data_IF_251625239042
#
_entry.id   IF_251625239042
#
_cell.length_a   1.000
_cell.length_b   1.000
_cell.length_c   1.000
_cell.angle_alpha   90.00
_cell.angle_beta   90.00
_cell.angle_gamma   90.00
#
_symmetry.space_group_name_H-M   'P 1'
#
loop_
_entity.id
_entity.type
_entity.pdbx_description
1 polymer ?
#
# COMPACT_ATOMS: atom_id res chain seq x y z
N UNK A 1 6.35 -6.28 -23.98
CA UNK A 1 4.84 -6.05 -24.26
C UNK A 1 3.85 -5.40 -23.40
N UNK A 2 3.39 -4.87 -24.10
CA UNK A 2 2.27 -3.46 -22.90
C UNK A 2 1.67 -4.14 -21.67
N UNK A 3 2.14 -3.06 -20.66
CA UNK A 3 1.73 -3.82 -19.16
C UNK A 3 0.44 -3.67 -19.29
N UNK A 4 -0.63 -4.93 -19.42
CA UNK A 4 -1.66 -4.98 -19.46
C UNK A 4 -2.36 -4.24 -18.55
N UNK A 5 -3.44 -3.47 -18.91
CA UNK A 5 -3.99 -2.14 -17.87
C UNK A 5 -5.04 -3.00 -16.99
N UNK A 6 -4.81 -3.24 -15.66
CA UNK A 6 -5.71 -3.61 -14.49
C UNK A 6 -6.93 -2.71 -14.15
N UNK A 7 -7.92 -3.62 -14.16
CA UNK A 7 -9.39 -2.46 -13.53
C UNK A 7 -9.08 -2.27 -12.09
N UNK A 8 -9.53 -1.39 -11.58
CA UNK A 8 -10.09 -1.14 -10.16
C UNK A 8 -9.90 -2.46 -9.80
N UNK A 9 -10.86 -3.16 -9.60
CA UNK A 9 -11.28 -4.49 -9.31
C UNK A 9 -10.19 -5.07 -9.22
N UNK A 10 -9.73 -5.01 -9.97
CA UNK A 10 -8.58 -6.22 -10.21
C UNK A 10 -6.97 -5.78 -9.31
N UNK A 11 -6.78 -4.33 -9.09
CA UNK A 11 -5.94 -3.83 -8.15
C UNK A 11 -6.36 -3.96 -6.72
N UNK A 12 -7.62 -3.68 -6.60
CA UNK A 12 -8.40 -4.26 -4.96
C UNK A 12 -7.82 -5.16 -4.55
N UNK A 13 -8.66 -5.84 -5.51
CA UNK A 13 -8.49 -7.93 -5.41
C UNK A 13 -6.87 -8.59 -4.93
N UNK A 14 -6.34 -7.61 -6.13
CA UNK A 14 -4.32 -8.13 -5.65
C UNK A 14 -4.01 -7.26 -4.18
N UNK A 15 -4.17 -6.09 -3.94
CA UNK A 15 -3.95 -5.71 -2.84
C UNK A 15 -4.51 -6.38 -1.40
N UNK A 16 -5.84 -7.26 -1.67
CA UNK A 16 -6.32 -7.48 -0.47
C UNK A 16 -5.65 -9.20 -0.52
N UNK A 17 -5.38 -9.79 -1.46
CA UNK A 17 -4.73 -11.44 -1.69
C UNK A 17 -3.61 -11.04 -1.19
N UNK A 18 -2.46 -10.39 -1.58
CA UNK A 18 -1.16 -9.92 -1.32
C UNK A 18 -1.17 -9.18 0.49
N UNK A 19 -2.23 -8.29 0.86
CA UNK A 19 -2.62 -7.93 2.53
C UNK A 19 -1.23 -7.32 2.92
N UNK A 20 -0.69 -7.22 1.88
CA UNK A 20 1.03 -5.74 2.58
C UNK A 20 0.77 -4.88 1.36
N UNK A 21 1.17 -3.33 1.82
CA UNK A 21 1.74 -2.49 0.50
C UNK A 21 3.00 -2.07 1.20
N UNK A 22 4.39 -2.22 1.10
CA UNK A 22 5.33 -1.75 1.33
C UNK A 22 5.59 -0.36 0.95
N UNK A 23 5.84 0.47 2.18
CA UNK A 23 5.94 1.75 2.17
C UNK A 23 7.35 2.34 2.03
N UNK A 24 7.91 2.51 0.28
CA UNK A 24 9.29 3.17 -0.14
C UNK A 24 9.94 4.29 -0.03
N UNK A 25 10.43 4.37 0.81
CA UNK A 25 11.31 5.64 1.20
C UNK A 25 13.01 5.22 1.14
N UNK A 26 13.27 6.48 0.24
CA UNK A 26 14.54 6.06 -0.26
C UNK A 26 15.25 7.39 -0.48
N UNK A 27 16.35 7.73 -0.25
CA UNK A 27 17.47 9.09 -0.70
C UNK A 27 17.83 8.74 -1.91
N UNK A 28 17.74 7.81 -2.63
CA UNK A 28 17.99 7.49 -3.93
C UNK A 28 17.97 6.84 -4.68
N UNK A 29 17.52 7.12 -6.17
CA UNK A 29 16.69 6.02 -7.06
C UNK A 29 17.57 4.98 -7.08
N UNK A 30 18.61 4.48 -7.26
CA UNK A 30 19.25 3.36 -6.33
C UNK A 30 19.16 3.05 -5.79
N UNK A 31 19.05 3.43 -4.92
CA UNK A 31 18.57 2.91 -3.07
C UNK A 31 16.88 2.25 -3.33
N UNK A 32 16.17 2.86 -4.02
CA UNK A 32 14.62 2.94 -4.05
C UNK A 32 14.37 1.74 -5.37
N UNK A 33 15.13 1.32 -6.23
CA UNK A 33 15.25 -0.13 -6.51
C UNK A 33 15.92 -1.30 -5.92
N UNK A 34 16.89 -0.96 -5.32
CA UNK A 34 17.08 -2.10 -4.55
C UNK A 34 16.39 -2.28 -3.79
N UNK A 35 15.42 -1.28 -3.10
CA UNK A 35 14.33 -2.05 -1.87
C UNK A 35 13.08 -2.63 -2.64
N UNK A 36 12.60 -2.70 -4.00
CA UNK A 36 11.80 -3.09 -4.57
C UNK A 36 12.18 -4.09 -5.10
N UNK A 37 14.05 -4.66 -5.23
CA UNK A 37 14.03 -6.13 -5.73
C UNK A 37 14.13 -7.13 -4.09
N UNK A 38 14.46 -6.43 -3.60
CA UNK A 38 14.60 -7.10 -2.28
C UNK A 38 13.20 -7.33 -1.82
N UNK A 39 11.76 -6.59 -1.77
CA UNK A 39 10.83 -6.86 -1.01
C UNK A 39 10.32 -7.74 -2.24
N UNK A 40 10.38 -7.64 -3.27
CA UNK A 40 9.96 -9.06 -4.00
C UNK A 40 10.74 -10.35 -4.26
N UNK A 41 11.55 -10.89 -3.49
CA UNK A 41 12.45 -11.50 -3.50
C UNK A 41 12.17 -11.85 -1.91
N UNK A 42 11.60 -11.02 -0.99
CA UNK A 42 10.28 -11.61 -0.05
C UNK A 42 9.29 -12.12 -0.02
N UNK A 43 8.88 -12.28 -1.22
CA UNK A 43 7.26 -12.37 -1.91
C UNK A 43 5.93 -11.28 -2.05
N UNK A 44 6.73 -10.45 -2.00
CA UNK A 44 5.77 -9.21 -1.88
C UNK A 44 5.77 -8.56 -3.11
N UNK A 45 4.51 -8.90 -4.33
CA UNK A 45 4.56 -8.27 -5.57
C UNK A 45 3.94 -6.93 -5.49
N UNK A 46 4.37 -6.00 -4.55
CA UNK A 46 3.15 -4.95 -4.44
C UNK A 46 3.97 -3.99 -4.04
N UNK A 47 4.28 -2.48 -4.49
CA UNK A 47 5.14 -1.70 -3.69
C UNK A 47 4.71 -0.16 -3.92
N UNK A 48 4.72 0.63 -2.67
CA UNK A 48 4.41 2.04 -2.93
C UNK A 48 5.39 3.10 -2.81
N UNK A 49 5.88 3.68 -4.04
CA UNK A 49 6.93 4.40 -4.18
C UNK A 49 6.59 6.12 -3.57
N UNK A 50 6.73 6.25 -2.56
CA UNK A 50 6.83 7.85 -1.88
C UNK A 50 7.29 8.77 -2.85
N UNK A 51 6.39 9.84 -3.20
CA UNK A 51 6.97 11.27 -3.57
C UNK A 51 8.22 11.97 -3.11
N UNK A 52 8.28 11.59 -1.52
CA UNK A 52 9.43 11.85 -1.18
C UNK A 52 11.05 11.38 -1.68
N UNK A 53 10.78 10.52 -2.52
CA UNK A 53 11.59 9.86 -2.79
C UNK A 53 12.39 10.52 -4.09
N UNK A 54 13.76 10.76 -4.22
CA UNK A 54 14.34 11.69 -5.31
C UNK A 54 14.15 11.73 -6.77
N UNK A 55 13.66 12.37 -7.62
CA UNK A 55 12.51 11.63 -8.56
C UNK A 55 11.91 10.39 -8.74
N UNK A 56 10.92 10.59 -7.71
CA UNK A 56 10.10 9.52 -7.96
C UNK A 56 9.54 8.86 -9.08
N UNK A 57 9.00 10.15 -9.51
CA UNK A 57 8.11 9.67 -11.37
C UNK A 57 9.12 9.00 -12.36
N UNK A 58 10.36 9.44 -12.29
CA UNK A 58 11.64 8.16 -12.91
C UNK A 58 11.73 7.10 -12.56
N UNK A 59 11.06 6.96 -11.12
CA UNK A 59 11.48 5.37 -10.81
C UNK A 59 10.04 4.98 -10.91
N UNK A 60 9.29 4.91 -10.57
CA UNK A 60 7.48 4.94 -11.07
C UNK A 60 8.08 4.36 -12.55
N UNK A 61 7.78 5.40 -13.66
CA UNK A 61 8.27 4.91 -14.85
C UNK A 61 8.87 4.07 -14.89
N UNK A 62 10.62 3.60 -14.24
CA UNK A 62 11.18 2.84 -14.98
C UNK A 62 10.68 1.27 -14.19
N UNK A 63 10.59 0.92 -12.89
CA UNK A 63 9.63 0.44 -12.40
C UNK A 63 8.64 -0.56 -13.23
N UNK A 64 7.38 0.37 -13.67
CA UNK A 64 6.46 -0.15 -14.65
C UNK A 64 6.86 -0.97 -15.47
N UNK A 65 7.92 -0.18 -16.25
CA UNK A 65 8.08 -0.97 -17.67
C UNK A 65 9.28 -2.28 -17.30
N UNK A 66 9.98 -2.43 -16.17
CA UNK A 66 10.88 -3.26 -16.01
C UNK A 66 10.02 -4.31 -15.11
N UNK A 67 8.96 -3.89 -14.28
CA UNK A 67 8.55 -5.28 -13.60
C UNK A 67 6.81 -4.95 -13.45
N UNK A 68 6.26 -4.13 -14.19
CA UNK A 68 4.69 -3.67 -14.17
C UNK A 68 4.00 -5.15 -14.61
N UNK A 69 4.37 -6.12 -15.35
CA UNK A 69 3.85 -7.25 -15.17
C UNK A 69 3.47 -8.15 -14.18
N UNK A 70 4.49 -8.21 -13.24
CA UNK A 70 4.64 -9.10 -12.11
C UNK A 70 4.46 -8.05 -10.70
N UNK A 71 5.00 -6.66 -10.64
CA UNK A 71 4.78 -5.77 -9.28
C UNK A 71 3.80 -5.03 -9.86
N UNK A 72 2.85 -4.99 -8.64
CA UNK A 72 1.51 -3.76 -8.53
C UNK A 72 2.63 -2.75 -8.35
N UNK A 73 2.94 -1.38 -8.88
CA UNK A 73 3.67 -0.31 -8.83
C UNK A 73 2.77 1.02 -8.70
N UNK A 74 2.81 1.09 -7.19
CA UNK A 74 1.64 2.51 -6.85
C UNK A 74 2.76 3.66 -6.41
N UNK A 75 2.66 4.84 -5.96
CA UNK A 75 2.48 6.13 -5.77
C UNK A 75 2.46 6.38 -4.59
N UNK A 76 2.87 7.10 -3.77
CA UNK A 76 2.52 7.15 -2.16
C UNK A 76 3.09 8.69 -1.92
N UNK A 77 2.63 9.10 -0.75
CA UNK A 77 2.29 10.40 -0.42
C UNK A 77 1.96 11.47 -1.39
N UNK A 78 1.33 10.78 -2.18
CA UNK A 78 0.36 12.04 -3.20
C UNK A 78 -0.62 13.12 -2.59
N UNK A 79 -0.20 14.04 -2.88
CA UNK A 79 -0.91 15.32 -1.87
C UNK A 79 -1.55 16.14 -3.15
N UNK A 80 -1.51 16.23 -4.40
CA UNK A 80 -2.19 17.24 -5.41
C UNK A 80 -2.36 16.91 -6.48
N UNK A 81 -3.13 17.73 -6.92
CA UNK A 81 -3.54 17.19 -8.63
C UNK A 81 -2.30 17.01 -9.25
N UNK A 82 -1.60 17.97 -9.46
CA UNK A 82 -0.33 17.62 -10.34
C UNK A 82 0.13 16.36 -10.17
N UNK A 83 0.94 16.02 -8.87
CA UNK A 83 1.65 14.76 -8.37
C UNK A 83 0.63 13.33 -8.90
N UNK A 84 -0.65 13.61 -8.82
CA UNK A 84 -1.20 12.76 -9.10
C UNK A 84 -1.21 12.15 -10.38
N UNK A 85 -1.20 13.29 -11.34
CA UNK A 85 -1.27 13.00 -13.04
C UNK A 85 -0.23 13.08 -13.26
N UNK A 86 0.96 13.28 -12.76
CA UNK A 86 2.10 13.23 -13.22
C UNK A 86 2.72 11.11 -12.67
N UNK A 87 2.10 10.60 -11.43
CA UNK A 87 1.86 9.34 -11.26
C UNK A 87 1.42 8.78 -12.38
N UNK A 88 0.29 8.94 -12.47
CA UNK A 88 -0.50 8.29 -13.60
C UNK A 88 -0.15 7.68 -14.99
N UNK A 89 0.74 9.32 -15.31
CA UNK A 89 1.35 9.16 -16.69
C UNK A 89 2.67 9.04 -16.69
N UNK A 90 3.21 8.32 -15.60
CA UNK A 90 4.55 7.44 -15.64
C UNK A 90 4.10 5.89 -15.37
N UNK A 91 3.14 5.74 -15.07
CA UNK A 91 1.72 4.45 -15.10
C UNK A 91 1.60 3.75 -13.82
N UNK A 92 1.60 4.81 -12.82
CA UNK A 92 0.94 4.36 -11.55
C UNK A 92 0.17 3.40 -11.84
N UNK A 93 -0.71 2.32 -10.57
CA UNK A 93 -1.54 1.33 -11.11
C UNK A 93 -2.49 1.75 -9.76
N UNK A 94 -1.91 2.32 -8.59
CA UNK A 94 -2.53 2.95 -7.55
C UNK A 94 -2.01 4.11 -7.15
N UNK A 95 -3.16 4.99 -6.43
CA UNK A 95 -2.41 6.03 -5.58
C UNK A 95 -2.65 6.07 -4.20
N UNK A 96 -1.61 6.22 -3.47
CA UNK A 96 -2.28 6.62 -1.84
C UNK A 96 -1.89 7.74 -1.57
N UNK A 97 -2.54 8.61 -1.10
CA UNK A 97 -2.24 9.93 0.16
C UNK A 97 -2.23 9.87 1.40
N UNK A 98 -1.64 10.47 1.92
CA UNK A 98 -1.47 10.97 3.92
C UNK A 98 -2.92 10.97 4.38
N UNK A 99 -3.97 11.76 3.59
CA UNK A 99 -4.84 12.70 4.06
C UNK A 99 -5.85 12.80 2.42
N UNK A 100 -7.09 13.18 2.94
CA UNK A 100 -8.12 13.26 2.03
C UNK A 100 -7.69 14.42 1.28
N UNK A 101 -7.82 14.17 -0.40
CA UNK A 101 -7.52 15.28 -1.30
C UNK A 101 -8.33 14.96 -2.70
N UNK A 102 -9.48 16.00 -2.64
CA UNK A 102 -10.49 16.03 -3.41
C UNK A 102 -10.05 16.14 -4.99
N UNK A 103 -8.95 16.19 -4.95
CA UNK A 103 -8.48 16.95 -6.42
C UNK A 103 -7.61 15.52 -6.48
N UNK A 104 -6.99 15.20 -5.97
CA UNK A 104 -6.23 13.45 -6.01
C UNK A 104 -7.02 12.67 -6.37
N UNK A 105 -8.36 12.42 -6.05
CA UNK A 105 -9.47 11.39 -6.39
C UNK A 105 -10.15 11.91 -7.52
N UNK A 106 -10.35 13.01 -7.83
CA UNK A 106 -10.98 13.81 -8.92
C UNK A 106 -10.07 12.97 -10.22
N UNK A 107 -8.44 13.04 -10.07
CA UNK A 107 -7.75 12.86 -11.40
C UNK A 107 -7.42 11.40 -11.39
N UNK A 108 -7.94 10.88 -9.91
CA UNK A 108 -7.75 9.08 -10.38
C UNK A 108 -9.13 9.00 -10.90
N UNK A 109 -10.06 9.29 -10.91
CA UNK A 109 -10.91 8.63 -11.48
C UNK A 109 -11.46 8.84 -12.86
N UNK A 110 -10.65 10.32 -13.35
CA UNK A 110 -10.44 10.67 -15.05
C UNK A 110 -9.42 9.25 -15.20
N UNK A 111 -8.83 9.06 -14.75
CA UNK A 111 -8.11 8.31 -15.21
C UNK A 111 -7.75 6.60 -15.13
N UNK A 112 -8.70 6.44 -14.33
CA UNK A 112 -9.33 4.91 -13.74
C UNK A 112 -8.36 4.26 -13.25
N UNK A 113 -7.96 5.06 -11.99
CA UNK A 113 -6.96 4.30 -10.99
C UNK A 113 -7.72 4.58 -9.49
N UNK A 114 -7.21 3.45 -8.97
CA UNK A 114 -7.33 3.29 -7.75
C UNK A 114 -6.25 4.54 -6.70
N UNK A 115 -7.65 5.14 -6.25
CA UNK A 115 -7.00 5.82 -5.00
C UNK A 115 -7.24 5.40 -3.86
N UNK A 116 -6.01 5.22 -2.51
CA UNK A 116 -6.41 4.78 -1.34
C UNK A 116 -6.31 6.12 -0.51
N UNK A 117 -7.02 7.26 -0.07
CA UNK A 117 -6.67 8.07 0.33
C UNK A 117 -7.01 8.10 1.86
N UNK A 118 -5.98 9.08 2.58
CA UNK A 118 -5.77 8.80 4.02
C UNK A 118 -6.98 9.30 4.72
N UNK A 119 -7.23 8.62 5.93
CA UNK A 119 -8.16 9.34 6.89
C UNK A 119 -7.87 8.70 8.41
N UNK A 120 -8.17 9.48 9.23
CA UNK A 120 -7.61 9.30 10.92
C UNK A 120 -9.12 9.04 12.05
N UNK A 121 -10.07 9.79 11.50
CA UNK A 121 -11.26 9.95 12.70
C UNK A 121 -12.35 9.15 11.81
N UNK A 122 -13.43 8.78 12.05
CA UNK A 122 -14.59 8.53 12.02
C UNK A 122 -15.26 9.24 10.89
N UNK A 123 -15.07 10.37 10.85
CA UNK A 123 -15.60 11.70 9.88
C UNK A 123 -15.12 11.76 8.63
N UNK A 124 -13.28 11.53 8.69
CA UNK A 124 -12.91 11.21 7.54
C UNK A 124 -12.89 9.98 6.84
N UNK A 125 -13.61 9.03 7.24
CA UNK A 125 -13.38 7.87 6.78
C UNK A 125 -14.95 8.04 6.27
N UNK A 126 -15.82 8.75 6.73
CA UNK A 126 -17.06 9.18 5.51
C UNK A 126 -16.99 9.83 4.60
N UNK A 127 -16.30 11.12 4.70
CA UNK A 127 -16.31 11.90 3.76
C UNK A 127 -15.21 11.27 2.89
N UNK A 128 -14.18 10.26 3.05
CA UNK A 128 -13.42 9.56 1.85
C UNK A 128 -14.09 8.57 0.82
N UNK A 129 -15.39 7.95 1.83
CA UNK A 129 -16.54 6.91 1.17
C UNK A 129 -17.44 7.66 0.25
N UNK A 130 -18.33 8.54 0.87
CA UNK A 130 -18.89 9.42 -0.34
C UNK A 130 -17.88 9.98 -1.53
N UNK A 131 -16.89 10.71 -1.37
CA UNK A 131 -16.21 10.62 -2.28
C UNK A 131 -15.33 9.35 -3.16
N UNK A 132 -16.20 8.33 -3.04
CA UNK A 132 -16.16 7.15 -3.68
C UNK A 132 -14.44 6.27 -3.69
N UNK A 133 -14.03 6.77 -2.16
CA UNK A 133 -13.15 5.73 -2.00
C UNK A 133 -13.50 4.21 -1.38
N UNK A 134 -13.10 3.09 -2.41
CA UNK A 134 -13.12 2.16 -2.07
C UNK A 134 -12.59 1.61 -0.86
N UNK A 135 -11.16 1.93 -1.02
CA UNK A 135 -9.90 1.29 0.30
C UNK A 135 -9.89 2.79 0.98
N UNK A 136 -9.44 2.85 2.77
CA UNK A 136 -9.16 3.35 2.69
C UNK A 136 -7.89 3.39 3.87
N UNK A 137 -6.80 3.96 3.51
CA UNK A 137 -5.83 4.16 4.82
C UNK A 137 -5.82 4.82 5.73
N UNK A 138 -5.43 4.57 7.26
CA UNK A 138 -5.68 4.89 8.41
C UNK A 138 -4.19 5.22 8.89
N UNK A 139 -3.69 6.33 9.26
CA UNK A 139 -2.78 7.02 9.05
C UNK A 139 -2.60 7.83 10.00
N UNK A 140 -1.86 8.52 11.28
CA UNK A 140 -0.58 7.44 11.98
C UNK A 140 -1.29 6.51 12.96
N UNK A 141 -1.54 5.45 12.38
CA UNK A 141 -2.34 4.23 12.90
C UNK A 141 -2.19 3.99 14.40
N UNK A 142 -0.78 3.19 14.56
CA UNK A 142 -0.21 3.14 15.53
C UNK A 142 -0.43 4.33 17.00
N UNK A 143 -0.13 5.29 16.90
CA UNK A 143 -0.36 6.36 17.60
C UNK A 143 -1.68 7.01 18.21
N UNK A 144 -2.68 6.16 17.43
CA UNK A 144 -4.37 6.11 17.85
C UNK A 144 -4.50 4.79 18.75
N UNK A 145 -3.54 3.76 19.18
CA UNK A 145 -3.66 2.03 19.21
C UNK A 145 -3.94 1.01 18.91
N UNK A 146 -3.12 1.27 17.24
CA UNK A 146 -3.05 0.21 16.56
C UNK A 146 -4.02 -0.59 16.20
N UNK A 147 -4.24 -1.70 16.73
CA UNK A 147 -5.13 -2.69 16.02
C UNK A 147 -6.27 -2.84 16.98
N UNK A 148 -6.67 -2.09 18.24
CA UNK A 148 -7.35 -1.68 18.73
C UNK A 148 -8.31 -0.86 18.07
N UNK A 149 -7.47 0.26 17.89
CA UNK A 149 -8.16 1.52 17.07
C UNK A 149 -9.10 0.89 15.65
N UNK A 150 -8.43 0.08 14.63
CA UNK A 150 -9.15 -0.89 13.79
C UNK A 150 -10.45 -1.28 14.18
N UNK A 151 -10.28 -1.88 15.13
CA UNK A 151 -11.58 -2.57 15.57
C UNK A 151 -12.49 -1.95 16.22
N UNK A 152 -12.06 -0.48 16.42
CA UNK A 152 -13.33 0.40 17.16
C UNK A 152 -13.64 0.91 15.58
N UNK A 153 -13.09 1.99 14.97
CA UNK A 153 -13.28 1.57 13.38
C UNK A 153 -14.70 0.77 12.62
N UNK A 154 -14.12 -0.78 12.43
CA UNK A 154 -14.04 -1.86 12.48
C UNK A 154 -16.13 -1.66 12.71
N UNK A 155 -16.26 -1.58 14.10
CA UNK A 155 -17.79 -1.71 14.78
C UNK A 155 -18.79 -0.63 13.98
N UNK A 156 -18.97 0.85 13.62
CA UNK A 156 -19.78 1.03 12.86
C UNK A 156 -19.19 0.79 11.47
N UNK A 157 -18.09 0.86 10.88
CA UNK A 157 -18.00 0.51 9.65
C UNK A 157 -17.47 -0.88 9.15
N UNK A 158 -18.59 -1.96 9.09
CA UNK A 158 -17.71 -3.30 9.46
C UNK A 158 -17.74 -3.54 7.62
N UNK A 159 -17.72 -2.98 6.44
CA UNK A 159 -17.86 -3.21 5.42
C UNK A 159 -16.38 -2.14 4.76
N UNK A 160 -15.97 -0.89 5.29
CA UNK A 160 -14.80 -0.44 5.05
C UNK A 160 -13.39 -1.49 5.17
N UNK A 161 -12.84 -1.21 3.86
CA UNK A 161 -11.63 -1.51 3.49
C UNK A 161 -10.46 -0.84 4.25
N UNK A 162 -9.97 -1.03 5.07
CA UNK A 162 -9.22 -0.57 5.89
C UNK A 162 -7.67 -0.45 5.54
N UNK A 163 -6.76 -0.14 5.05
CA UNK A 163 -5.15 -0.44 5.07
C UNK A 163 -4.76 0.64 6.76
N UNK A 164 -4.16 -0.02 7.80
CA UNK A 164 -3.62 0.69 8.90
C UNK A 164 -2.38 0.74 8.29
N UNK A 165 -1.81 2.05 8.87
CA UNK A 165 -0.40 2.70 8.15
C UNK A 165 0.14 3.46 9.16
N UNK A 166 1.81 3.15 9.93
CA UNK A 166 2.41 3.92 10.75
C UNK A 166 2.22 3.03 11.96
N UNK A 167 3.69 2.21 12.61
CA UNK A 167 3.55 1.32 13.80
C UNK A 167 3.27 -0.40 13.31
N UNK A 168 3.15 0.14 12.01
CA UNK A 168 2.98 -1.82 11.38
C UNK A 168 3.61 -2.54 11.21
N UNK A 169 4.09 -3.62 12.47
CA UNK A 169 4.96 -4.42 11.95
C UNK A 169 4.93 -6.31 11.89
N UNK A 170 6.03 -6.49 11.83
CA UNK A 170 5.57 -8.29 12.18
C UNK A 170 5.12 -8.41 13.18
N UNK A 171 5.27 -7.87 14.21
CA UNK A 171 5.16 -8.72 15.84
C UNK A 171 3.84 -8.12 16.20
N UNK A 172 2.74 -7.33 15.16
CA UNK A 172 1.32 -6.95 15.48
C UNK A 172 0.44 -6.88 14.23
N UNK A 173 1.09 -6.91 13.16
CA UNK A 173 0.62 -7.45 11.69
C UNK A 173 -0.37 -8.69 11.81
N UNK A 174 -0.45 -9.96 12.64
CA UNK A 174 -1.67 -10.16 13.04
C UNK A 174 -2.77 -10.11 13.70
N UNK A 175 -2.47 -9.38 14.61
CA UNK A 175 -3.54 -8.48 15.54
C UNK A 175 -3.97 -7.16 14.60
N UNK A 176 -3.59 -6.95 13.79
CA UNK A 176 -4.04 -5.83 12.83
C UNK A 176 -5.40 -6.42 11.75
N UNK A 177 -4.59 -7.86 10.88
CA UNK A 177 -5.66 -8.94 10.14
C UNK A 177 -6.86 -9.27 11.01
N UNK A 178 -6.02 -9.83 12.00
CA UNK A 178 -7.24 -10.52 12.98
C UNK A 178 -8.72 -8.71 13.48
N UNK A 179 -8.21 -8.11 13.59
CA UNK A 179 -9.14 -6.37 13.93
C UNK A 179 -9.50 -6.14 12.85
N UNK A 180 -9.82 -6.76 11.22
CA UNK A 180 -10.32 -6.43 9.99
C UNK A 180 -9.83 -5.49 9.21
N UNK A 181 -8.28 -5.45 9.47
CA UNK A 181 -7.59 -4.66 8.44
C UNK A 181 -7.81 -5.46 7.42
N UNK A 182 -7.49 -4.86 6.11
CA UNK A 182 -7.80 -5.69 4.34
C UNK A 182 -6.55 -5.69 3.91
N UNK A 183 -5.57 -4.91 4.56
CA UNK A 183 -3.82 -4.72 3.62
C UNK A 183 -3.57 -3.81 4.79
N UNK A 184 -1.93 -3.98 5.26
CA UNK A 184 -1.17 -3.23 6.07
C UNK A 184 -0.14 -2.48 5.02
N UNK A 185 -0.05 -0.91 5.61
CA UNK A 185 1.10 -0.26 5.23
C UNK A 185 1.94 -0.09 6.18
N UNK A 186 2.72 -1.00 5.28
CA UNK A 186 4.31 -1.06 6.14
C UNK A 186 5.73 -0.26 5.90
N UNK A 187 5.77 0.69 6.32
CA UNK A 187 7.17 1.65 5.61
C UNK A 187 8.78 1.21 6.51
N UNK A 188 9.46 2.08 7.70
CA UNK A 188 10.30 1.91 8.17
C UNK A 188 10.64 0.35 8.51
N UNK A 189 9.52 -0.42 9.60
CA UNK A 189 9.76 -1.59 9.82
C UNK A 189 9.88 -2.79 8.85
N UNK A 190 9.51 -2.53 7.77
CA UNK A 190 10.43 -3.22 6.08
C UNK A 190 11.42 -2.82 5.75
N UNK A 191 11.36 -1.22 5.20
CA UNK A 191 12.39 -0.51 4.55
C UNK A 191 13.54 0.14 5.17
N UNK A 192 14.12 -0.19 5.97
CA UNK A 192 15.33 -0.08 7.14
C UNK A 192 15.97 0.50 6.04
N UNK A 193 16.15 2.32 6.06
CA UNK A 193 17.34 3.18 5.49
C UNK A 193 18.24 3.20 5.82
N UNK A 194 19.19 2.22 7.38
CA UNK A 194 20.41 1.97 7.35
C UNK A 194 20.93 0.76 6.53
N UNK A 195 19.74 -0.39 6.81
CA UNK A 195 20.17 -1.56 5.35
C UNK A 195 19.90 -0.92 4.25
N UNK A 196 19.19 -0.09 3.59
CA UNK A 196 19.09 0.21 2.60
C UNK A 196 20.61 1.36 2.05
N UNK A 197 21.23 1.91 3.15
CA UNK A 197 22.71 2.92 2.73
C UNK A 197 24.01 1.51 2.98
N UNK A 198 23.61 0.48 3.88
CA UNK A 198 24.62 -0.23 3.89
C UNK A 198 24.81 -1.44 3.13
N UNK A 199 23.83 -1.57 1.98
CA UNK A 199 23.48 -2.81 0.93
C UNK A 199 23.08 -4.12 1.89
N UNK A 200 22.52 -3.45 2.91
CA UNK A 200 22.11 -5.34 3.41
C UNK A 200 20.85 -5.45 3.12
N UNK A 201 20.56 -5.50 1.95
CA UNK A 201 19.09 -6.05 1.57
C UNK A 201 18.65 -7.39 1.82
N UNK A 202 19.73 -8.23 2.37
CA UNK A 202 19.03 -9.35 3.17
C UNK A 202 18.10 -9.62 4.23
N UNK A 203 17.89 -8.09 4.91
CA UNK A 203 17.68 -7.67 6.34
C UNK A 203 15.99 -7.29 5.52
N UNK A 204 16.34 -6.84 4.54
CA UNK A 204 14.50 -6.10 4.13
C UNK A 204 14.01 -7.40 3.20
N UNK A 205 14.60 -8.37 2.63
CA UNK A 205 13.94 -9.65 2.45
C UNK A 205 13.59 -10.61 3.17
N UNK A 206 14.60 -10.70 4.51
CA UNK A 206 13.89 -11.55 5.23
C UNK A 206 12.93 -10.70 6.49
N UNK A 207 12.59 -9.55 6.58
CA UNK A 207 11.65 -8.96 6.78
C UNK A 207 10.40 -9.06 6.34
N UNK A 208 10.23 -8.99 5.20
CA UNK A 208 9.36 -9.01 3.97
C UNK A 208 8.37 -10.66 4.14
N UNK A 209 9.73 -11.56 4.04
CA UNK A 209 9.26 -13.09 4.74
C UNK A 209 8.83 -13.40 5.78
N UNK A 210 8.99 -12.37 6.57
CA UNK A 210 8.64 -12.54 7.70
C UNK A 210 6.89 -12.12 8.28
N UNK A 211 6.39 -10.62 7.43
CA UNK A 211 5.72 -10.22 6.92
C UNK A 211 4.47 -10.96 6.21
N UNK A 212 5.07 -11.52 5.29
CA UNK A 212 3.96 -12.10 4.44
C UNK A 212 3.55 -13.85 5.36
N UNK A 213 4.41 -14.47 6.09
CA UNK A 213 4.08 -15.47 7.20
C UNK A 213 2.90 -14.95 8.16
N UNK A 214 3.29 -14.04 8.48
CA UNK A 214 2.63 -13.13 9.83
C UNK A 214 0.87 -12.81 9.24
N UNK A 215 1.44 -12.23 8.07
CA UNK A 215 -0.22 -11.90 7.54
C UNK A 215 -1.41 -13.39 6.87
N UNK A 216 -0.09 -14.47 6.17
CA UNK A 216 -0.99 -15.45 6.16
C UNK A 216 -1.21 -16.42 7.20
N UNK A 217 -0.80 -16.27 8.25
CA UNK A 217 -0.81 -16.92 9.57
C UNK A 217 -2.25 -16.63 9.99
N UNK A 218 -2.37 -14.87 10.00
CA UNK A 218 -3.37 -14.68 10.78
C UNK A 218 -5.18 -14.41 9.76
N UNK A 219 -5.04 -14.68 8.79
CA UNK A 219 -6.16 -15.20 7.61
C UNK A 219 -6.45 -16.30 7.82
N UNK A 220 -7.92 -16.27 7.11
CA UNK A 220 -8.92 -17.72 7.94
C UNK A 220 -8.17 -18.33 6.62
N UNK A 221 -8.23 -20.06 6.81
CA UNK A 221 -7.85 -20.40 5.40
C UNK A 221 -9.10 -20.67 4.65
N UNK A 222 -8.96 -20.44 3.11
CA UNK A 222 -10.15 -20.09 2.37
C UNK A 222 -10.70 -21.37 1.96
N UNK A 223 -11.95 -21.14 3.01
CA UNK A 223 -12.91 -22.46 2.36
C UNK A 223 -13.01 -22.57 1.23
N UNK A 224 -12.56 -23.51 0.58
CA UNK A 224 -13.16 -24.48 -0.59
C UNK A 224 -14.43 -23.87 -0.79
N UNK A 225 -14.90 -23.20 -1.37
CA UNK A 225 -16.48 -23.20 -1.44
C UNK A 225 -16.70 -24.28 -2.73
N UNK A 226 -16.71 -25.62 -2.45
CA UNK A 226 -17.60 -26.14 -3.59
C UNK A 226 -18.99 -25.80 -4.36
N UNK A 227 -18.82 -25.52 -5.33
CA UNK A 227 -19.68 -25.30 -6.18
C UNK A 227 -20.88 -26.44 -5.69
N UNK A 228 -21.72 -26.14 -5.79
CA UNK A 228 -22.94 -26.68 -5.82
C UNK A 228 -23.78 -26.45 -6.77
#
# INVERSE_FOLDING_TARGET
>A
MPVTELSIEDVIRRVGEIGIIPVVRAASVEEANRAVEAICAGGIPIVEITMTVPNAISVIRELVQRRGADVLIGAGTVTNAEQAESCVRAGAQFLVSPGLTASVLSVARVHDRLVIPGALTPTELMNAQELGARVVKIFPCGSMGGPKYIKSLKAPFPHAQLIPTGGVNAGNAAEFIAAGAYALGVGADLVDAAALREGNLGKITSAAKVLVQAVASARPAKSDKKTN
#
